data_IF_318136893029
#
_entry.id   IF_318136893029
#
_cell.length_a   1.000
_cell.length_b   1.000
_cell.length_c   1.000
_cell.angle_alpha   90.00
_cell.angle_beta   90.00
_cell.angle_gamma   90.00
#
_symmetry.space_group_name_H-M   'P 1'
#
loop_
_entity.id
_entity.type
_entity.pdbx_description
1 polymer ?
#
# COMPACT_ATOMS: atom_id res chain seq x y z
N UNK A 1 -21.48 22.50 -7.27
CA UNK A 1 -21.41 20.93 -7.06
C UNK A 1 -21.05 21.29 -5.76
N UNK A 2 -21.42 20.27 -4.41
CA UNK A 2 -20.85 20.05 -3.31
C UNK A 2 -19.75 19.50 -3.18
N UNK A 3 -18.44 20.16 -2.85
CA UNK A 3 -17.12 19.29 -2.32
C UNK A 3 -17.06 18.29 -1.80
N UNK A 4 -18.21 18.92 -0.42
CA UNK A 4 -18.58 17.78 0.58
C UNK A 4 -18.61 16.30 0.18
N UNK A 5 -19.47 16.12 -1.04
CA UNK A 5 -19.70 14.86 -1.29
C UNK A 5 -18.29 14.41 -2.23
N UNK A 6 -17.67 15.55 -2.90
CA UNK A 6 -16.44 14.66 -3.45
C UNK A 6 -15.61 14.56 -2.14
N UNK A 7 -15.39 15.18 -1.12
CA UNK A 7 -14.51 14.86 -0.16
C UNK A 7 -15.28 12.93 0.48
N UNK A 8 -16.32 12.73 0.70
CA UNK A 8 -17.01 11.77 1.09
C UNK A 8 -16.61 10.58 0.42
N UNK A 9 -16.93 10.80 -0.79
CA UNK A 9 -16.55 9.89 -2.02
C UNK A 9 -15.26 9.31 -2.27
N UNK A 10 -14.39 10.61 -1.51
CA UNK A 10 -12.59 9.97 -1.72
C UNK A 10 -12.24 9.42 -0.42
N UNK A 11 -13.15 9.49 0.77
CA UNK A 11 -12.63 8.91 2.31
C UNK A 11 -13.43 7.15 1.77
N UNK A 12 -14.31 7.15 1.40
CA UNK A 12 -15.14 6.27 1.08
C UNK A 12 -13.96 5.12 0.12
N UNK A 13 -13.95 5.83 -1.41
CA UNK A 13 -13.01 5.22 -2.23
C UNK A 13 -11.80 4.28 -1.85
N UNK A 14 -11.04 5.46 -0.99
CA UNK A 14 -9.77 5.14 -0.01
C UNK A 14 -10.15 3.90 0.39
N UNK A 15 -10.87 3.94 1.85
CA UNK A 15 -11.35 2.85 2.48
C UNK A 15 -11.25 1.00 1.47
N UNK A 16 -12.50 1.65 0.50
CA UNK A 16 -12.87 0.54 -0.54
C UNK A 16 -11.29 0.37 -1.49
N UNK A 17 -10.55 1.02 -1.56
CA UNK A 17 -9.16 0.62 -2.22
C UNK A 17 -8.19 -0.02 -1.44
N UNK A 18 -8.07 0.50 0.10
CA UNK A 18 -6.88 -0.18 0.64
C UNK A 18 -7.80 -1.90 1.31
N UNK A 19 -9.14 -2.00 1.47
CA UNK A 19 -9.94 -3.63 1.60
C UNK A 19 -9.59 -4.42 0.61
N UNK A 20 -9.81 -4.28 -0.61
CA UNK A 20 -9.63 -4.23 -1.79
C UNK A 20 -8.00 -4.48 -2.31
N UNK A 21 -7.30 -4.02 -2.07
CA UNK A 21 -5.51 -4.47 -2.15
C UNK A 21 -5.28 -5.19 -1.26
N UNK A 22 -5.69 -5.35 -0.15
CA UNK A 22 -5.48 -6.31 1.12
C UNK A 22 -6.15 -7.77 0.74
N UNK A 23 -7.26 -7.63 0.21
CA UNK A 23 -8.20 -9.04 -0.07
C UNK A 23 -7.31 -9.21 -1.26
N UNK A 24 -7.15 -8.60 -2.28
CA UNK A 24 -6.21 -9.22 -3.91
C UNK A 24 -5.06 -10.12 -3.02
N UNK A 25 -4.43 -8.91 -2.08
CA UNK A 25 -2.70 -9.74 -1.95
C UNK A 25 -3.03 -11.19 -1.10
N UNK A 26 -4.21 -10.94 -0.32
CA UNK A 26 -4.48 -12.50 0.67
C UNK A 26 -4.92 -13.67 -0.48
N UNK A 27 -5.26 -12.87 -1.75
CA UNK A 27 -6.01 -14.20 -2.35
C UNK A 27 -4.61 -14.29 -2.96
N UNK A 28 -4.14 -13.53 -3.85
CA UNK A 28 -2.71 -14.32 -4.20
C UNK A 28 -1.88 -15.31 -3.70
N UNK A 29 -1.89 -14.85 -2.20
CA UNK A 29 -0.78 -15.77 -1.11
C UNK A 29 -1.69 -16.81 -0.93
N UNK A 30 -2.56 -17.20 -1.37
CA UNK A 30 -3.56 -18.37 -0.83
C UNK A 30 -3.65 -18.19 0.63
N UNK A 31 -4.24 -17.46 1.33
CA UNK A 31 -4.12 -17.10 2.71
C UNK A 31 -5.75 -17.03 2.63
N UNK A 32 -6.41 -17.76 3.65
CA UNK A 32 -7.96 -16.86 4.10
C UNK A 32 -8.09 -16.00 4.79
N UNK A 33 -9.34 -15.34 5.18
CA UNK A 33 -9.22 -14.35 6.04
C UNK A 33 -9.31 -14.51 7.56
N UNK A 34 -9.29 -15.63 7.81
CA UNK A 34 -8.87 -16.21 9.09
C UNK A 34 -7.56 -16.72 9.36
N UNK A 35 -7.16 -17.38 8.45
CA UNK A 35 -5.68 -16.97 8.52
C UNK A 35 -4.69 -16.10 8.50
N UNK A 36 -5.32 -15.18 7.90
CA UNK A 36 -4.54 -13.41 7.87
C UNK A 36 -4.91 -12.70 9.86
N UNK A 37 -5.78 -12.89 9.72
CA UNK A 37 -6.48 -12.18 11.12
C UNK A 37 -5.67 -12.82 11.74
N UNK A 38 -5.51 -14.50 12.04
CA UNK A 38 -4.86 -15.04 12.87
C UNK A 38 -3.46 -14.28 12.84
N UNK A 39 -2.76 -14.36 11.65
CA UNK A 39 -1.39 -13.78 11.37
C UNK A 39 -0.73 -12.46 11.79
N UNK A 40 -1.86 -11.87 11.49
CA UNK A 40 -1.78 -10.19 11.91
C UNK A 40 -2.38 -9.86 13.05
N UNK A 41 -2.82 -10.57 14.47
CA UNK A 41 -3.26 -10.51 15.61
C UNK A 41 -4.30 -9.81 15.81
N UNK A 42 -5.27 -9.70 14.88
CA UNK A 42 -6.99 -9.19 14.46
C UNK A 42 -7.71 -10.04 14.85
N UNK A 43 -9.33 -9.91 15.25
CA UNK A 43 -10.56 -10.59 14.89
C UNK A 43 -10.92 -10.60 13.51
N UNK A 44 -10.98 -11.97 13.38
CA UNK A 44 -11.81 -12.35 11.91
C UNK A 44 -12.92 -11.11 11.60
N UNK A 45 -13.67 -10.77 12.05
CA UNK A 45 -15.16 -9.55 11.66
C UNK A 45 -13.74 -8.64 11.95
N UNK A 46 -12.84 -8.33 12.47
CA UNK A 46 -12.89 -6.95 12.08
C UNK A 46 -11.86 -6.70 10.58
N UNK A 47 -11.04 -7.87 10.29
CA UNK A 47 -10.55 -8.06 8.99
C UNK A 47 -11.12 -7.94 7.64
N UNK A 48 -12.64 -8.69 7.66
CA UNK A 48 -13.40 -9.14 7.37
C UNK A 48 -14.26 -7.65 6.68
N UNK A 49 -14.44 -6.78 7.77
CA UNK A 49 -15.14 -5.18 7.74
C UNK A 49 -14.06 -4.68 6.64
N UNK A 50 -13.22 -4.55 7.49
CA UNK A 50 -11.60 -4.24 6.79
C UNK A 50 -11.69 -4.29 5.33
N UNK A 51 -11.83 -5.81 4.83
CA UNK A 51 -11.68 -5.74 3.31
C UNK A 51 -13.10 -5.53 2.60
N UNK A 52 -14.07 -5.36 3.16
CA UNK A 52 -15.46 -4.91 2.70
C UNK A 52 -15.52 -3.20 2.45
N UNK A 53 -14.36 -2.71 3.38
CA UNK A 53 -14.40 -1.23 3.23
C UNK A 53 -15.37 -0.50 3.97
N UNK A 54 -15.94 -1.44 5.07
CA UNK A 54 -16.63 -0.86 6.36
C UNK A 54 -16.07 -0.40 7.46
N UNK A 55 -14.64 -0.58 7.29
CA UNK A 55 -13.54 0.02 8.33
C UNK A 55 -12.38 0.34 8.36
N UNK A 56 -12.07 1.41 8.63
CA UNK A 56 -10.61 1.91 8.40
C UNK A 56 -9.89 1.55 8.95
N UNK A 57 -8.82 0.63 8.89
CA UNK A 57 -7.69 0.20 9.98
C UNK A 57 -6.55 1.02 10.45
N UNK A 58 -6.26 1.09 11.59
CA UNK A 58 -5.21 2.21 12.29
C UNK A 58 -3.70 1.36 11.53
N UNK A 59 -2.74 2.29 11.93
CA UNK A 59 -1.39 2.25 11.21
C UNK A 59 -0.88 1.31 11.77
N UNK A 60 -1.38 0.77 13.07
CA UNK A 60 -0.80 0.04 13.71
C UNK A 60 -1.12 -1.81 12.94
N UNK A 61 -2.21 -1.32 12.62
CA UNK A 61 -2.97 -2.57 12.21
C UNK A 61 -2.38 -2.96 10.67
N UNK A 62 -2.74 -2.16 10.11
CA UNK A 62 -1.80 -1.96 8.91
C UNK A 62 -0.10 -2.32 8.28
N UNK A 63 0.38 -2.18 10.07
CA UNK A 63 1.87 -2.90 10.15
C UNK A 63 1.67 -3.76 10.39
N UNK A 64 0.77 -4.91 11.11
CA UNK A 64 0.70 -6.09 10.93
C UNK A 64 0.37 -7.08 9.76
N UNK A 65 -1.17 -6.33 9.47
CA UNK A 65 -1.31 -7.01 7.80
C UNK A 65 -0.22 -7.35 6.96
N UNK A 66 0.60 -6.25 6.66
CA UNK A 66 1.60 -5.98 5.92
C UNK A 66 2.82 -6.85 6.26
N UNK A 67 3.32 -7.45 7.36
CA UNK A 67 4.08 -8.23 7.89
C UNK A 67 3.52 -9.66 7.24
N UNK A 68 2.33 -9.84 7.72
CA UNK A 68 1.19 -10.95 7.86
C UNK A 68 1.43 -11.64 6.10
N UNK A 69 1.37 -10.12 5.19
CA UNK A 69 1.38 -10.50 3.91
C UNK A 69 2.19 -10.64 3.58
N UNK A 70 3.35 -9.99 4.14
CA UNK A 70 5.28 -9.87 3.64
C UNK A 70 4.92 -8.62 2.53
N UNK A 71 4.14 -7.65 2.81
CA UNK A 71 4.23 -6.59 1.33
C UNK A 71 4.77 -5.56 2.38
N UNK A 72 5.08 -4.64 1.91
CA UNK A 72 5.30 -3.16 2.40
C UNK A 72 4.72 -2.41 2.92
N UNK A 73 4.61 -1.85 4.57
CA UNK A 73 3.62 -1.31 5.10
C UNK A 73 3.37 0.31 4.31
N UNK A 74 4.50 0.73 3.73
CA UNK A 74 4.54 2.06 3.22
C UNK A 74 3.40 1.88 1.83
N UNK A 75 3.80 0.89 1.20
CA UNK A 75 2.53 0.85 0.11
C UNK A 75 0.89 0.51 0.82
N UNK A 76 0.63 -0.23 1.70
CA UNK A 76 -0.53 -0.17 2.34
C UNK A 76 -1.16 1.23 2.92
N UNK A 77 -0.13 2.29 3.63
CA UNK A 77 -0.01 2.87 4.20
C UNK A 77 -0.38 4.21 2.99
N UNK A 78 -0.21 4.37 1.90
CA UNK A 78 -0.67 4.91 0.50
C UNK A 78 -1.66 3.86 0.11
N UNK A 79 -2.04 3.11 0.12
CA UNK A 79 -3.74 3.02 -0.47
C UNK A 79 -4.51 2.79 0.50
N UNK A 80 -3.98 3.39 2.08
CA UNK A 80 -5.43 3.86 2.67
C UNK A 80 -5.48 5.07 2.72
N UNK A 81 -4.23 6.10 2.03
CA UNK A 81 -4.52 7.06 2.06
C UNK A 81 -3.82 8.03 3.38
N UNK A 82 -3.15 7.18 3.97
CA UNK A 82 -2.56 8.16 5.06
C UNK A 82 -1.38 8.89 4.46
N UNK A 83 -0.56 8.25 3.82
CA UNK A 83 0.73 8.73 2.86
C UNK A 83 0.57 9.12 1.70
N UNK A 84 0.66 10.30 1.43
CA UNK A 84 0.41 10.47 -0.08
C UNK A 84 1.13 9.64 -1.27
N UNK A 85 1.26 9.75 -2.14
CA UNK A 85 1.91 9.15 -3.43
C UNK A 85 2.23 10.11 -3.95
N UNK A 86 3.88 10.46 -3.02
CA UNK A 86 4.64 11.76 -3.93
C UNK A 86 5.25 10.95 -4.81
N UNK A 87 5.79 10.10 -4.50
CA UNK A 87 6.74 8.90 -5.95
C UNK A 87 5.79 8.41 -6.47
N UNK A 88 4.60 8.23 -6.96
CA UNK A 88 3.73 7.56 -7.89
C UNK A 88 4.80 6.75 -8.82
N UNK A 89 5.09 5.78 -9.01
CA UNK A 89 5.82 5.29 -10.12
C UNK A 89 5.22 4.05 -10.10
N UNK A 90 4.74 3.79 -11.11
CA UNK A 90 4.37 2.26 -11.93
C UNK A 90 5.66 1.09 -11.49
N UNK A 91 6.63 1.49 -11.99
CA UNK A 91 7.88 0.76 -11.67
C UNK A 91 8.09 0.23 -10.09
N UNK A 92 7.47 1.17 -9.26
CA UNK A 92 7.83 0.70 -7.64
C UNK A 92 6.60 0.21 -7.11
N UNK A 93 5.43 0.50 -7.47
CA UNK A 93 4.24 -0.28 -7.57
C UNK A 93 4.57 -1.92 -7.45
N UNK A 94 5.29 -2.29 -8.97
CA UNK A 94 5.08 -3.26 -9.48
C UNK A 94 6.15 -4.22 -9.04
N UNK A 95 7.06 -3.03 -8.51
CA UNK A 95 7.94 -4.61 -7.49
C UNK A 95 7.54 -4.54 -6.48
N UNK A 96 7.12 -3.62 -5.59
CA UNK A 96 6.33 -3.61 -4.15
C UNK A 96 5.54 -4.99 -3.65
N UNK A 97 4.67 -4.84 -5.57
CA UNK A 97 3.55 -6.28 -5.49
C UNK A 97 3.62 -7.63 -5.87
N UNK A 98 5.00 -7.58 -6.61
CA UNK A 98 5.16 -8.78 -7.45
C UNK A 98 5.45 -9.96 -6.27
N UNK A 99 5.18 -11.14 -6.86
CA UNK A 99 5.25 -12.55 -5.98
C UNK A 99 6.30 -13.22 -6.64
N UNK A 100 7.14 -12.49 -7.74
CA UNK A 100 7.83 -13.35 -7.86
C UNK A 100 9.53 -13.68 -7.31
N UNK A 101 9.75 -12.53 -6.69
CA UNK A 101 10.77 -12.16 -6.10
C UNK A 101 10.72 -11.84 -4.38
N UNK A 102 11.76 -12.20 -3.89
CA UNK A 102 11.70 -12.07 -1.93
C UNK A 102 11.64 -10.32 -1.58
N UNK A 103 11.57 -10.19 -0.82
CA UNK A 103 11.04 -9.37 -0.13
C UNK A 103 12.69 -8.47 -0.09
N UNK A 104 13.82 -9.18 -0.07
CA UNK A 104 15.39 -8.76 0.46
C UNK A 104 15.49 -8.31 -1.16
N UNK A 105 14.89 -8.97 -2.11
CA UNK A 105 15.63 -8.66 -3.67
C UNK A 105 14.72 -7.23 -4.06
N UNK A 106 13.43 -7.22 -3.06
CA UNK A 106 12.19 -6.08 -3.72
C UNK A 106 12.78 -5.08 -2.90
N UNK A 107 13.65 -4.75 -1.76
CA UNK A 107 14.39 -3.97 -1.67
C UNK A 107 15.64 -3.77 -2.06
N UNK A 108 16.34 -3.97 -2.40
CA UNK A 108 17.45 -3.81 -3.17
C UNK A 108 17.23 -3.20 -4.61
N UNK A 109 15.99 -3.64 -5.42
CA UNK A 109 15.67 -3.04 -6.61
C UNK A 109 14.98 -1.55 -5.77
N UNK A 110 14.82 -1.60 -5.15
CA UNK A 110 13.35 -0.25 -4.75
C UNK A 110 14.57 0.67 -4.49
N UNK A 111 15.88 0.26 -3.44
CA UNK A 111 16.92 1.29 -3.10
C UNK A 111 17.66 1.67 -4.58
N UNK A 112 17.92 1.08 -5.59
CA UNK A 112 18.70 1.74 -6.71
C UNK A 112 17.78 2.20 -7.73
N UNK A 113 15.99 1.45 -7.92
CA UNK A 113 15.28 2.35 -8.66
C UNK A 113 15.28 4.48 -8.35
N UNK A 114 15.29 3.95 -6.58
CA UNK A 114 15.20 5.42 -5.81
C UNK A 114 16.73 6.26 -5.99
N UNK A 115 17.80 5.49 -6.29
CA UNK A 115 19.08 6.34 -6.11
C UNK A 115 18.88 6.68 -7.96
N UNK A 116 18.49 6.23 -8.50
CA UNK A 116 18.23 6.82 -10.41
C UNK A 116 17.13 8.14 -10.34
N UNK A 117 16.07 7.74 -9.52
CA UNK A 117 14.91 9.08 -9.58
C UNK A 117 15.99 10.17 -8.85
N UNK A 118 16.57 9.75 -7.90
CA UNK A 118 17.61 10.74 -7.14
C UNK A 118 18.34 11.69 -8.14
N UNK A 119 19.05 11.09 -8.83
CA UNK A 119 20.01 11.93 -9.38
C UNK A 119 19.37 11.95 -10.66
N UNK A 120 18.58 11.71 -11.47
CA UNK A 120 17.82 12.51 -12.52
C UNK A 120 16.76 13.84 -11.64
N UNK A 121 16.66 13.93 -10.67
CA UNK A 121 15.91 15.07 -10.17
C UNK A 121 16.96 16.18 -10.04
N UNK A 122 18.06 15.79 -9.27
CA UNK A 122 19.11 16.74 -9.34
C UNK A 122 19.47 17.20 -10.63
N UNK A 123 19.56 16.52 -11.43
CA UNK A 123 19.49 17.09 -13.10
C UNK A 123 18.52 17.71 -13.31
N UNK A 124 17.65 17.58 -13.21
CA UNK A 124 16.09 18.75 -13.80
C UNK A 124 16.32 19.79 -13.06
N UNK A 125 17.22 19.72 -11.59
CA UNK A 125 16.71 20.85 -11.33
C UNK A 125 18.15 22.19 -11.36
N UNK A 126 19.37 21.20 -11.84
CA UNK A 126 20.35 22.11 -12.02
C UNK A 126 19.56 22.29 -13.58
N UNK A 127 19.08 21.83 -14.03
CA UNK A 127 18.49 22.22 -15.51
C UNK A 127 17.55 23.24 -15.78
N UNK A 128 16.54 23.81 -14.45
CA UNK A 128 15.76 24.78 -14.20
C UNK A 128 16.49 25.96 -13.37
N UNK A 129 17.90 26.20 -12.96
CA UNK A 129 18.39 26.82 -12.19
C UNK A 129 19.10 28.59 -12.87
N UNK A 130 18.71 27.90 -14.45
CA UNK A 130 19.67 29.02 -15.32
C UNK A 130 18.51 30.25 -15.24
#
# INVERSE_FOLDING_TARGET
MPQDADLAAVVTNAAQDIGSFIRTQREAAQVSVRQLAQKAGVSNPYLSQIERGLRKPSADVLNQIAKALRVSAEVLYVQAGILEPSETSEVRDAIITDTAITERQKQVLLDIYTSFCQQNEAVREESTTD
#
